data_IF_422578703585
#
_entry.id   IF_422578703585
#
_cell.length_a   1.000
_cell.length_b   1.000
_cell.length_c   1.000
_cell.angle_alpha   90.00
_cell.angle_beta   90.00
_cell.angle_gamma   90.00
#
_symmetry.space_group_name_H-M   'P 1'
#
loop_
_entity.id
_entity.type
_entity.pdbx_description
1 polymer ?
#
# COMPACT_ATOMS: atom_id res chain seq x y z
N UNK A 1 -10.93 27.64 13.33
CA UNK A 1 -11.80 26.71 14.15
C UNK A 1 -11.38 25.97 13.70
N UNK A 2 -10.15 24.37 13.95
CA UNK A 2 -10.00 23.21 13.59
C UNK A 2 -10.99 22.34 13.01
N UNK A 3 -11.49 21.47 12.47
CA UNK A 3 -11.98 20.64 12.26
C UNK A 3 -11.53 19.37 13.73
N UNK A 4 -12.15 19.10 14.18
CA UNK A 4 -11.74 17.67 14.87
C UNK A 4 -11.15 16.71 14.30
N UNK A 5 -10.26 16.23 14.32
CA UNK A 5 -9.10 15.37 13.55
C UNK A 5 -10.01 13.97 13.51
N UNK A 6 -10.78 13.85 13.02
CA UNK A 6 -12.12 12.93 13.03
C UNK A 6 -11.60 11.55 12.28
N UNK A 7 -11.58 10.65 12.70
CA UNK A 7 -11.20 9.42 12.46
C UNK A 7 -12.56 9.36 11.67
N UNK A 8 -12.54 8.34 10.54
CA UNK A 8 -13.45 8.10 9.09
C UNK A 8 -13.57 6.40 9.32
N UNK A 9 -14.47 6.05 9.90
CA UNK A 9 -15.10 5.04 9.69
C UNK A 9 -16.22 4.93 8.59
N UNK A 10 -15.55 3.87 7.47
CA UNK A 10 -16.43 3.60 6.20
C UNK A 10 -16.61 1.76 6.29
N UNK A 11 -17.86 1.55 5.70
CA UNK A 11 -17.89 -0.30 4.90
C UNK A 11 -17.84 0.22 3.74
N UNK A 12 -16.83 -0.75 3.00
CA UNK A 12 -16.34 -0.95 2.01
C UNK A 12 -17.55 -1.87 1.59
N UNK A 13 -17.67 -2.53 2.21
CA UNK A 13 -18.80 -4.05 2.00
C UNK A 13 -19.55 -4.50 3.57
N UNK A 14 -20.15 -4.92 3.42
CA UNK A 14 -20.99 -5.55 4.75
C UNK A 14 -20.01 -5.83 5.48
N UNK A 15 -18.69 -6.45 5.22
CA UNK A 15 -18.02 -7.46 5.58
C UNK A 15 -16.61 -7.38 5.16
N UNK A 16 -16.30 -5.85 4.80
CA UNK A 16 -15.06 -5.24 4.88
C UNK A 16 -14.89 -3.93 5.61
N UNK A 17 -14.65 -3.62 6.76
CA UNK A 17 -14.55 -2.26 7.48
C UNK A 17 -13.35 -1.42 7.10
N UNK A 18 -13.38 -0.40 6.69
CA UNK A 18 -12.28 0.75 6.78
C UNK A 18 -12.06 1.32 7.82
N UNK A 19 -11.46 1.54 9.11
CA UNK A 19 -10.91 3.10 9.96
C UNK A 19 -9.93 3.69 10.25
N UNK A 20 -9.88 5.03 9.38
CA UNK A 20 -8.84 5.86 8.82
C UNK A 20 -8.48 6.90 9.79
N UNK A 21 -7.41 6.91 10.46
CA UNK A 21 -7.13 8.21 11.03
C UNK A 21 -6.24 9.52 9.76
N UNK A 22 -6.29 10.44 9.78
CA UNK A 22 -5.10 11.40 9.80
C UNK A 22 -3.93 11.26 10.13
N UNK A 23 -2.47 11.54 9.24
CA UNK A 23 -1.19 10.90 9.83
C UNK A 23 -1.02 12.24 11.28
N UNK A 24 -1.33 13.44 10.88
CA UNK A 24 -1.60 14.68 11.98
C UNK A 24 -2.11 14.29 13.49
N UNK A 25 -2.86 13.05 13.16
CA UNK A 25 -3.85 12.96 14.76
C UNK A 25 -2.77 12.26 15.85
N UNK A 26 -2.82 12.37 16.80
CA UNK A 26 -1.45 12.21 17.85
C UNK A 26 -2.16 10.73 18.45
N UNK A 27 -0.97 9.62 18.79
CA UNK A 27 -1.01 8.26 18.50
C UNK A 27 -2.45 7.99 20.34
N UNK A 28 -2.36 8.78 21.37
CA UNK A 28 -3.12 8.61 22.11
C UNK A 28 -4.23 8.57 21.95
N UNK A 29 -4.47 9.95 21.26
CA UNK A 29 -6.07 10.09 20.44
C UNK A 29 -6.32 9.13 19.31
N UNK A 30 -6.04 8.49 18.31
CA UNK A 30 -5.95 7.19 18.01
C UNK A 30 -6.40 6.20 18.48
N UNK A 31 -5.57 5.69 19.40
CA UNK A 31 -5.74 4.47 19.96
C UNK A 31 -7.34 4.36 20.67
N UNK A 32 -7.24 5.31 21.34
CA UNK A 32 -8.77 6.14 22.00
C UNK A 32 -9.52 5.79 21.03
N UNK A 33 -9.83 6.79 20.05
CA UNK A 33 -10.68 6.58 19.38
C UNK A 33 -10.92 5.09 18.35
N UNK A 34 -9.55 4.75 17.97
CA UNK A 34 -10.08 3.41 17.65
C UNK A 34 -10.88 2.44 18.62
N UNK A 35 -10.11 2.43 20.01
CA UNK A 35 -10.73 1.34 21.01
C UNK A 35 -12.05 1.57 21.13
N UNK A 36 -12.95 2.96 21.37
CA UNK A 36 -14.23 3.19 20.95
C UNK A 36 -15.16 2.43 19.58
N UNK A 37 -14.52 2.74 18.77
CA UNK A 37 -14.98 2.36 17.66
C UNK A 37 -15.30 0.91 17.53
N UNK A 38 -13.91 0.08 17.89
CA UNK A 38 -13.42 -1.57 18.11
C UNK A 38 -14.75 -2.11 19.14
N UNK A 39 -15.10 -1.56 19.84
CA UNK A 39 -16.09 -1.82 20.96
C UNK A 39 -17.62 -1.63 20.00
N UNK A 40 -17.89 -0.71 19.67
CA UNK A 40 -19.26 -0.53 18.66
C UNK A 40 -19.40 -1.70 17.90
N UNK A 41 -18.07 -2.16 17.28
CA UNK A 41 -18.30 -2.77 15.81
C UNK A 41 -18.34 -4.01 16.49
N UNK A 42 -18.04 -4.66 17.80
CA UNK A 42 -17.75 -5.63 18.52
C UNK A 42 -19.24 -6.22 18.94
N UNK A 43 -19.53 -4.94 19.81
CA UNK A 43 -21.35 -5.22 19.83
C UNK A 43 -22.42 -5.28 18.56
N UNK A 44 -22.09 -4.55 17.84
CA UNK A 44 -22.70 -4.79 16.43
C UNK A 44 -22.44 -6.46 15.20
N UNK A 45 -21.28 -6.50 15.30
CA UNK A 45 -20.91 -7.68 14.74
C UNK A 45 -20.68 -9.06 16.11
N UNK A 46 -21.42 -9.07 17.26
CA UNK A 46 -20.87 -10.22 18.19
C UNK A 46 -19.80 -10.79 18.05
N UNK A 47 -18.59 -10.52 18.41
CA UNK A 47 -17.46 -10.64 18.38
C UNK A 47 -16.68 -11.53 17.39
N UNK A 48 -17.39 -10.93 15.75
CA UNK A 48 -16.52 -12.02 14.43
C UNK A 48 -16.06 -10.79 13.82
N UNK A 49 -15.18 -9.81 14.30
CA UNK A 49 -14.57 -8.97 13.57
C UNK A 49 -12.78 -9.57 14.15
N UNK A 50 -12.64 -9.53 12.56
CA UNK A 50 -10.51 -9.39 12.36
C UNK A 50 -10.26 -8.30 12.80
N UNK A 51 -9.63 -7.92 13.50
CA UNK A 51 -9.03 -6.29 13.51
C UNK A 51 -7.65 -6.08 12.84
N UNK A 52 -7.14 -5.80 11.86
CA UNK A 52 -5.80 -5.87 10.94
C UNK A 52 -5.55 -4.21 10.88
N UNK A 53 -4.23 -3.97 11.70
CA UNK A 53 -3.43 -3.45 11.13
C UNK A 53 -1.79 -3.88 10.56
N UNK A 54 -1.46 -3.58 9.42
CA UNK A 54 -0.76 -4.39 8.68
C UNK A 54 1.04 -4.08 8.91
N UNK A 55 0.99 -3.01 9.75
CA UNK A 55 2.53 -2.49 10.20
C UNK A 55 3.09 -2.08 9.80
N UNK A 56 2.93 -1.96 8.11
CA UNK A 56 3.84 -1.38 7.04
C UNK A 56 4.50 0.04 6.93
N UNK A 57 5.30 0.21 6.80
CA UNK A 57 6.01 1.33 6.33
C UNK A 57 5.85 2.45 5.84
N UNK A 58 5.27 3.93 6.42
CA UNK A 58 3.79 4.64 5.75
C UNK A 58 4.66 5.41 3.77
N UNK A 59 5.87 4.71 3.41
CA UNK A 59 6.69 5.25 2.39
C UNK A 59 6.80 4.01 2.03
N UNK A 60 7.03 2.98 2.24
CA UNK A 60 7.48 1.44 1.11
C UNK A 60 6.21 0.88 0.74
N UNK A 61 6.99 0.24 -0.31
CA UNK A 61 5.50 -0.52 -0.68
C UNK A 61 6.08 -1.80 -0.26
N UNK A 62 4.71 -2.74 0.10
CA UNK A 62 5.22 -3.94 1.63
C UNK A 62 5.38 -5.17 0.16
N UNK A 63 6.11 -6.20 0.71
CA UNK A 63 6.91 -7.27 -0.09
C UNK A 63 5.91 -7.93 -1.11
N UNK A 64 6.22 -8.97 -1.82
CA UNK A 64 4.89 -9.68 -2.32
C UNK A 64 4.28 -10.98 -1.17
N UNK A 65 4.95 -11.23 -0.50
CA UNK A 65 4.81 -12.51 0.52
C UNK A 65 3.76 -11.83 1.92
N UNK A 66 4.29 -10.49 2.08
CA UNK A 66 3.45 -9.52 2.90
C UNK A 66 2.57 -9.09 2.37
N UNK A 67 2.00 -8.67 1.14
CA UNK A 67 0.82 -8.48 0.51
C UNK A 67 0.18 -9.99 0.64
N UNK A 68 0.49 -11.07 -0.33
CA UNK A 68 -0.14 -12.41 -0.33
C UNK A 68 -0.73 -13.01 1.18
N UNK A 69 0.19 -13.05 2.23
CA UNK A 69 -0.12 -13.34 3.87
C UNK A 69 -1.44 -12.74 4.31
N UNK A 70 -1.23 -11.66 4.33
CA UNK A 70 -2.61 -10.94 4.45
C UNK A 70 -3.84 -10.62 3.92
N UNK A 71 -3.39 -11.13 2.57
CA UNK A 71 -4.59 -11.15 1.32
C UNK A 71 -5.34 -12.64 2.15
N UNK A 72 -4.47 -13.83 2.33
CA UNK A 72 -4.80 -15.07 2.69
C UNK A 72 -6.19 -15.33 4.20
N UNK A 73 -4.73 -14.53 4.97
CA UNK A 73 -5.20 -14.47 6.19
C UNK A 73 -6.52 -14.11 6.58
N UNK A 74 -7.01 -12.64 5.54
CA UNK A 74 -8.19 -12.18 5.23
C UNK A 74 -9.33 -12.90 5.06
N UNK A 75 -9.09 -13.82 3.69
CA UNK A 75 -9.81 -14.42 3.32
C UNK A 75 -10.22 -15.86 3.80
N UNK A 76 -9.28 -16.43 4.17
CA UNK A 76 -9.45 -17.55 5.88
C UNK A 76 -10.43 -17.05 6.29
N UNK A 77 -10.12 -15.87 6.97
CA UNK A 77 -11.52 -15.54 8.33
C UNK A 77 -12.41 -15.26 7.65
N UNK A 78 -12.54 -14.68 5.99
CA UNK A 78 -14.01 -14.20 6.07
C UNK A 78 -14.55 -15.85 5.71
N UNK A 79 -13.87 -16.93 5.07
CA UNK A 79 -14.65 -17.63 4.53
C UNK A 79 -15.45 -18.79 5.79
N UNK A 80 -14.58 -18.56 6.80
CA UNK A 80 -14.95 -19.49 7.94
C UNK A 80 -16.44 -19.24 8.93
N UNK A 81 -17.03 -18.07 8.46
CA UNK A 81 -18.78 -17.86 8.85
C UNK A 81 -18.95 -16.90 7.80
N UNK A 82 -20.29 -16.77 7.31
CA UNK A 82 -20.97 -15.15 6.75
C UNK A 82 -21.03 -13.99 7.52
N UNK A 83 -20.84 -14.04 9.02
CA UNK A 83 -21.18 -12.45 9.58
C UNK A 83 -19.80 -12.22 10.26
N UNK A 84 -18.84 -13.48 9.77
CA UNK A 84 -17.22 -12.27 9.93
C UNK A 84 -17.20 -11.30 8.62
N UNK A 85 -16.25 -10.34 9.96
CA UNK A 85 -16.14 -9.26 9.50
C UNK A 85 -14.28 -8.80 9.40
N UNK A 86 -13.97 -8.10 8.65
CA UNK A 86 -12.16 -7.26 8.55
C UNK A 86 -12.79 -6.15 8.92
N UNK A 87 -12.11 -5.43 9.80
CA UNK A 87 -11.80 -4.28 10.08
C UNK A 87 -10.20 -3.93 9.80
N UNK A 88 -9.96 -3.39 8.66
CA UNK A 88 -8.75 -2.72 8.60
C UNK A 88 -8.33 -1.14 9.05
N UNK A 89 -7.25 -1.03 10.01
CA UNK A 89 -7.33 0.11 10.12
C UNK A 89 -5.88 0.60 10.41
N UNK A 90 -5.69 1.92 10.20
CA UNK A 90 -4.49 2.67 9.73
C UNK A 90 -4.40 4.38 10.46
N UNK A 91 -3.26 4.81 10.73
CA UNK A 91 -3.18 6.17 11.33
C UNK A 91 -2.26 6.41 10.01
N UNK A 92 -2.93 7.66 9.12
CA UNK A 92 -1.88 7.99 8.09
C UNK A 92 -1.75 6.49 7.09
N UNK A 93 -1.18 6.37 6.25
CA UNK A 93 -0.95 5.25 5.43
C UNK A 93 -1.89 5.08 4.75
N UNK A 94 -2.58 6.11 3.87
CA UNK A 94 -3.56 5.58 2.86
C UNK A 94 -3.00 4.72 1.63
N UNK A 95 -1.71 5.53 0.96
CA UNK A 95 -0.97 4.58 -0.04
C UNK A 95 -0.95 3.04 0.02
N UNK A 96 -1.03 2.34 1.71
CA UNK A 96 -0.85 1.35 1.95
C UNK A 96 -2.14 0.47 1.69
N UNK A 97 -3.09 0.98 2.68
CA UNK A 97 -4.26 0.35 2.83
C UNK A 97 -4.60 0.28 0.99
N UNK A 98 -4.40 1.64 0.04
CA UNK A 98 -4.37 1.34 -1.33
C UNK A 98 -3.98 -0.35 -1.93
N UNK A 99 -2.66 -0.57 -1.19
CA UNK A 99 -2.34 -1.39 -1.68
C UNK A 99 -3.14 -2.77 -1.40
N UNK A 100 -3.35 -2.98 -0.14
CA UNK A 100 -3.72 -4.04 0.27
C UNK A 100 -5.09 -4.10 -0.20
N UNK A 101 -6.16 -3.18 -0.58
CA UNK A 101 -7.63 -2.89 -0.85
C UNK A 101 -7.45 -3.48 -2.22
N UNK A 102 -6.22 -3.14 -2.82
CA UNK A 102 -6.78 -3.37 -4.56
C UNK A 102 -5.41 -5.08 -4.82
N UNK A 103 -4.96 -5.48 -4.29
CA UNK A 103 -4.53 -6.46 -4.25
C UNK A 103 -5.28 -7.44 -3.82
N UNK A 104 -6.29 -7.38 -2.48
CA UNK A 104 -7.10 -8.13 -2.16
C UNK A 104 -8.77 -8.52 -3.04
N UNK A 105 -9.04 -7.14 -3.77
CA UNK A 105 -9.80 -7.33 -5.04
C UNK A 105 -9.46 -8.32 -5.99
N UNK A 106 -8.02 -8.44 -6.19
CA UNK A 106 -7.25 -9.31 -7.58
C UNK A 106 -7.09 -10.79 -6.87
N UNK A 107 -6.89 -10.64 -5.75
CA UNK A 107 -6.64 -11.79 -4.80
C UNK A 107 -7.96 -12.82 -4.75
N UNK A 108 -9.40 -12.33 -4.74
CA UNK A 108 -10.31 -12.85 -3.91
C UNK A 108 -11.23 -12.95 -5.73
N UNK A 109 -10.78 -11.85 -6.64
CA UNK A 109 -11.40 -11.92 -8.14
C UNK A 109 -10.94 -13.88 -8.48
N UNK A 110 -9.38 -14.43 -8.19
CA UNK A 110 -8.82 -15.40 -8.65
C UNK A 110 -9.46 -16.49 -8.06
N UNK A 111 -10.17 -16.40 -6.90
CA UNK A 111 -10.51 -17.58 -6.09
C UNK A 111 -11.67 -18.15 -6.11
N UNK A 112 -12.59 -16.83 -7.85
CA UNK A 112 -14.14 -17.13 -7.79
C UNK A 112 -14.98 -17.60 -6.67
N UNK A 113 -15.05 -16.89 -5.88
CA UNK A 113 -15.76 -16.55 -4.85
C UNK A 113 -17.28 -16.08 -5.18
N UNK A 114 -17.94 -16.75 -5.28
CA UNK A 114 -19.17 -17.05 -6.25
C UNK A 114 -20.21 -15.47 -5.86
N UNK A 115 -19.94 -14.83 -4.95
CA UNK A 115 -21.18 -14.05 -3.80
C UNK A 115 -20.76 -12.53 -4.52
N UNK A 116 -19.39 -12.23 -4.97
CA UNK A 116 -18.50 -11.27 -5.36
C UNK A 116 -19.18 -9.97 -5.95
N UNK A 117 -19.93 -10.14 -7.26
CA UNK A 117 -19.67 -8.67 -8.12
C UNK A 117 -20.22 -7.48 -7.82
N UNK A 118 -21.22 -7.14 -6.53
CA UNK A 118 -21.30 -5.98 -5.34
C UNK A 118 -20.14 -6.03 -5.18
N UNK A 119 -19.80 -6.88 -4.06
CA UNK A 119 -18.72 -6.57 -3.16
C UNK A 119 -17.03 -5.94 -3.90
N UNK A 120 -17.18 -6.54 -5.03
CA UNK A 120 -16.00 -6.19 -6.06
C UNK A 120 -16.26 -5.00 -6.61
N UNK A 121 -17.39 -4.76 -6.87
CA UNK A 121 -18.20 -3.53 -7.12
C UNK A 121 -17.53 -2.39 -6.09
N UNK A 122 -18.21 -2.69 -4.95
CA UNK A 122 -18.38 -1.43 -3.67
C UNK A 122 -16.34 -1.43 -3.35
N UNK A 123 -15.89 -2.69 -3.17
CA UNK A 123 -14.58 -2.45 -3.16
C UNK A 123 -13.95 -1.94 -4.34
N UNK A 124 -14.26 -1.71 -5.57
CA UNK A 124 -13.20 -1.24 -6.86
C UNK A 124 -13.70 0.41 -6.88
N UNK A 125 -15.00 0.61 -6.42
CA UNK A 125 -15.18 2.10 -6.55
C UNK A 125 -14.77 2.80 -5.00
N UNK A 126 -14.81 2.43 -4.02
CA UNK A 126 -13.87 2.62 -2.69
C UNK A 126 -12.67 2.91 -3.23
N UNK A 127 -12.01 2.29 -3.50
CA UNK A 127 -10.37 1.95 -4.65
C UNK A 127 -10.27 3.41 -4.87
N UNK A 128 -10.95 3.27 -6.03
CA UNK A 128 -10.56 4.47 -7.48
C UNK A 128 -11.08 5.91 -6.42
N UNK A 129 -12.02 5.89 -5.66
CA UNK A 129 -12.81 7.11 -4.85
C UNK A 129 -11.66 8.00 -3.97
N UNK A 130 -11.33 7.19 -3.18
CA UNK A 130 -10.09 7.35 -2.14
C UNK A 130 -9.19 6.90 -1.77
N UNK A 131 -8.75 6.07 -2.27
CA UNK A 131 -7.20 5.76 -2.45
C UNK A 131 -6.71 5.91 -3.76
N UNK A 132 -6.53 5.62 -4.66
CA UNK A 132 -5.96 5.05 -6.01
C UNK A 132 -5.09 6.40 -6.16
N UNK A 133 -5.72 7.61 -5.86
CA UNK A 133 -4.40 8.73 -6.30
C UNK A 133 -3.62 9.34 -4.89
N UNK A 134 -3.80 8.40 -4.26
CA UNK A 134 -2.82 8.62 -2.88
C UNK A 134 -1.65 7.37 -3.14
N UNK A 135 -1.44 6.71 -3.94
CA UNK A 135 -0.63 6.00 -3.96
C UNK A 135 0.96 5.99 -4.65
N UNK A 136 2.15 5.88 -4.13
CA UNK A 136 3.46 6.27 -4.88
C UNK A 136 3.66 5.20 -6.34
N UNK A 137 4.30 5.73 -7.22
CA UNK A 137 4.87 4.84 -7.86
C UNK A 137 5.16 3.47 -7.44
N UNK A 138 5.65 2.78 -6.65
CA UNK A 138 6.27 1.93 -6.07
C UNK A 138 5.88 1.30 -5.85
N UNK A 139 4.43 1.50 -4.82
CA UNK A 139 3.42 1.44 -4.36
C UNK A 139 2.14 0.23 -5.51
N UNK A 140 2.09 1.32 -6.25
CA UNK A 140 1.08 1.11 -7.57
C UNK A 140 1.61 -0.21 -8.86
N UNK A 141 3.49 -0.62 -8.66
CA UNK A 141 3.85 -1.68 -9.09
C UNK A 141 3.91 -2.63 -8.76
N UNK A 142 3.87 -2.83 -7.24
CA UNK A 142 3.40 -3.67 -6.47
C UNK A 142 1.62 -4.70 -6.89
N UNK A 143 0.99 -3.59 -6.51
CA UNK A 143 -0.08 -4.15 -7.18
C UNK A 143 -0.06 -4.81 -8.70
N UNK A 144 0.44 -3.79 -9.51
CA UNK A 144 0.45 -4.90 -10.54
C UNK A 144 1.24 -5.62 -10.56
N UNK A 145 2.44 -6.19 -9.95
CA UNK A 145 3.17 -7.69 -9.66
C UNK A 145 2.51 -8.53 -9.52
N UNK A 146 1.42 -8.02 -8.58
CA UNK A 146 0.09 -8.88 -7.65
C UNK A 146 -0.58 -9.47 -8.80
N UNK A 147 -1.00 -8.99 -9.14
CA UNK A 147 -2.17 -8.86 -10.22
C UNK A 147 -1.66 -9.95 -11.40
N UNK A 148 -0.69 -9.79 -11.50
CA UNK A 148 0.46 -10.44 -13.05
C UNK A 148 0.78 -11.96 -12.41
N UNK A 149 1.03 -11.58 -11.68
CA UNK A 149 1.18 -13.18 -10.33
C UNK A 149 -0.11 -14.01 -10.55
N UNK A 150 -1.03 -13.56 -10.05
CA UNK A 150 -2.73 -13.90 -9.62
C UNK A 150 -2.96 -14.55 -11.05
N UNK A 151 -3.24 -13.87 -12.16
CA UNK A 151 -3.33 -14.34 -13.28
C UNK A 151 -2.60 -15.28 -14.15
N UNK A 152 -1.34 -15.10 -13.52
CA UNK A 152 -0.25 -16.18 -14.63
C UNK A 152 0.39 -15.46 -15.35
N UNK A 153 0.53 -14.27 -15.62
CA UNK A 153 1.33 -12.95 -16.70
C UNK A 153 2.59 -12.55 -16.17
N UNK A 154 2.94 -13.23 -14.50
CA UNK A 154 4.38 -13.39 -14.32
C UNK A 154 4.28 -14.57 -13.31
N UNK A 155 5.53 -14.74 -14.02
CA UNK A 155 6.80 -15.69 -12.59
C UNK A 155 7.75 -15.26 -12.32
N UNK A 156 7.08 -15.92 -10.67
CA UNK A 156 8.39 -14.80 -9.95
C UNK A 156 9.61 -15.79 -9.61
N UNK A 157 10.94 -15.46 -10.16
CA UNK A 157 12.03 -16.08 -10.27
C UNK A 157 12.66 -16.14 -8.78
N UNK A 158 13.52 -17.29 -7.88
CA UNK A 158 14.11 -16.96 -7.02
C UNK A 158 15.60 -17.00 -7.03
N UNK A 159 15.91 -16.80 -8.44
CA UNK A 159 17.53 -17.10 -9.06
C UNK A 159 18.05 -15.56 -8.72
N UNK A 160 18.81 -15.64 -8.02
CA UNK A 160 19.66 -14.02 -7.76
C UNK A 160 20.09 -13.54 -9.35
N UNK A 161 20.05 -12.23 -9.07
CA UNK A 161 20.57 -11.77 -10.40
C UNK A 161 21.74 -10.52 -9.83
N UNK A 162 22.71 -10.25 -10.56
CA UNK A 162 23.63 -9.25 -10.79
C UNK A 162 23.24 -7.78 -11.41
N UNK A 163 22.90 -7.08 -10.42
CA UNK A 163 23.20 -5.37 -11.32
C UNK A 163 24.76 -5.36 -11.60
N UNK A 164 24.65 -5.36 -12.87
CA UNK A 164 26.06 -4.72 -13.46
C UNK A 164 25.97 -3.30 -13.99
N UNK A 165 24.97 -2.61 -14.06
CA UNK A 165 24.87 -1.14 -14.25
C UNK A 165 23.44 -0.59 -14.04
N UNK A 166 23.47 0.64 -13.70
CA UNK A 166 22.47 1.45 -13.71
C UNK A 166 22.55 2.88 -14.45
N UNK A 167 22.04 2.96 -15.88
CA UNK A 167 22.13 3.89 -16.75
C UNK A 167 20.89 5.56 -16.20
N UNK A 168 21.82 6.00 -15.96
CA UNK A 168 20.85 7.60 -15.67
C UNK A 168 20.01 8.39 -17.18
N UNK A 169 19.25 8.14 -17.81
CA UNK A 169 19.16 9.22 -19.12
C UNK A 169 18.52 10.27 -18.30
N UNK A 170 19.55 11.34 -18.49
CA UNK A 170 19.67 12.74 -17.90
C UNK A 170 19.90 13.40 -16.88
N UNK A 171 20.03 14.45 -16.33
CA UNK A 171 20.54 14.57 -15.23
C UNK A 171 19.13 15.51 -14.89
N UNK A 172 19.24 15.31 -13.39
CA UNK A 172 17.97 15.84 -12.65
C UNK A 172 18.46 17.58 -12.12
N UNK A 173 18.04 18.19 -12.43
CA UNK A 173 18.22 19.77 -12.03
C UNK A 173 17.83 19.99 -10.99
N UNK A 174 19.03 19.30 -9.49
CA UNK A 174 18.54 19.36 -8.06
C UNK A 174 19.16 20.69 -7.40
N UNK A 175 20.16 21.46 -8.19
CA UNK A 175 19.92 22.95 -7.88
C UNK A 175 20.57 23.90 -9.24
N UNK A 176 20.17 24.70 -8.42
CA UNK A 176 20.56 26.32 -9.67
C UNK A 176 21.64 26.63 -9.87
N UNK A 177 22.81 25.94 -9.12
CA UNK A 177 24.29 26.34 -9.52
C UNK A 177 24.77 24.99 -10.72
N UNK A 178 23.78 24.07 -11.06
CA UNK A 178 23.52 22.78 -11.72
C UNK A 178 24.94 22.07 -11.95
N UNK A 179 25.55 22.47 -10.59
CA UNK A 179 26.70 21.35 -10.03
C UNK A 179 25.58 20.67 -8.97
N UNK A 180 25.34 18.70 -8.93
CA UNK A 180 25.18 17.89 -8.28
C UNK A 180 26.06 16.28 -7.88
N UNK A 181 26.58 16.14 -6.50
CA UNK A 181 27.06 14.48 -6.54
C UNK A 181 25.92 13.83 -6.29
N UNK A 182 25.66 12.66 -7.40
CA UNK A 182 25.05 11.78 -7.13
C UNK A 182 25.70 10.34 -6.88
N UNK A 183 25.26 9.80 -5.98
CA UNK A 183 25.43 8.40 -5.49
C UNK A 183 24.01 7.46 -5.67
N UNK A 184 24.24 5.72 -5.66
CA UNK A 184 23.80 5.10 -5.66
C UNK A 184 23.58 4.04 -4.36
N UNK A 185 22.48 4.35 -3.95
CA UNK A 185 22.56 2.87 -2.83
C UNK A 185 21.47 1.91 -3.05
N UNK A 186 22.10 0.77 -2.66
CA UNK A 186 21.30 -0.60 -3.20
C UNK A 186 20.77 -1.35 -1.75
N UNK A 187 19.29 -1.51 -1.45
CA UNK A 187 18.73 -2.01 -0.17
C UNK A 187 18.56 -3.19 -0.62
N UNK A 188 18.26 -4.62 -0.10
CA UNK A 188 17.83 -5.66 -0.17
C UNK A 188 16.96 -5.66 1.34
N UNK A 189 15.63 -5.50 1.55
CA UNK A 189 14.72 -5.63 2.44
C UNK A 189 15.57 -4.04 3.05
N UNK A 190 15.53 -4.30 4.58
CA UNK A 190 15.87 -2.88 5.19
C UNK A 190 17.27 -2.69 5.23
N UNK A 191 18.22 -3.78 4.34
CA UNK A 191 19.59 -3.69 4.69
C UNK A 191 20.35 -3.24 3.63
N UNK A 192 21.44 -1.96 3.59
CA UNK A 192 21.73 -1.79 2.47
C UNK A 192 23.18 -2.36 2.18
N UNK A 193 23.02 -2.61 0.78
CA UNK A 193 23.97 -4.30 0.39
C UNK A 193 25.12 -3.66 -0.45
N UNK A 194 24.51 -2.32 -1.00
CA UNK A 194 26.00 -1.56 -2.06
C UNK A 194 25.68 -0.13 -1.77
N UNK A 195 26.62 0.46 -1.97
CA UNK A 195 26.73 1.68 -2.02
C UNK A 195 27.71 2.42 -3.10
N UNK A 196 27.76 3.26 -4.10
CA UNK A 196 28.38 3.98 -5.32
C UNK A 196 29.35 4.85 -4.44
N UNK A 197 30.64 4.92 -5.02
CA UNK A 197 31.27 6.13 -5.30
C UNK A 197 29.83 7.36 -5.25
N UNK A 198 30.82 8.49 -4.47
CA UNK A 198 29.99 9.74 -5.27
C UNK A 198 30.23 10.15 -6.78
N UNK A 199 29.47 10.76 -7.62
CA UNK A 199 30.09 10.77 -8.78
C UNK A 199 29.81 12.22 -9.14
N UNK A 200 30.58 13.13 -8.95
CA UNK A 200 30.11 14.42 -9.65
C UNK A 200 29.36 14.61 -10.90
N UNK A 201 28.66 15.59 -10.94
CA UNK A 201 28.05 15.63 -12.29
C UNK A 201 27.51 17.32 -12.45
N UNK A 202 27.75 17.70 -13.75
CA UNK A 202 27.37 19.55 -14.07
C UNK A 202 26.38 19.24 -14.85
N UNK A 203 25.53 19.53 -15.28
CA UNK A 203 24.58 20.42 -16.13
C UNK A 203 25.42 20.82 -17.38
N UNK A 204 25.41 20.56 -18.52
CA UNK A 204 26.12 21.28 -19.74
C UNK A 204 25.42 22.94 -19.74
N UNK A 205 26.16 23.77 -19.41
CA UNK A 205 25.76 24.84 -20.21
C UNK A 205 24.80 24.87 -21.42
N UNK A 206 23.58 25.68 -21.20
CA UNK A 206 22.78 25.75 -22.25
C UNK A 206 22.94 24.58 -23.31
N UNK A 207 22.12 23.60 -23.11
CA UNK A 207 21.45 22.74 -24.33
C UNK A 207 19.46 22.84 -24.35
N UNK A 208 18.84 23.46 -25.45
CA UNK A 208 17.56 23.36 -25.27
C UNK A 208 17.03 21.85 -24.48
N UNK A 209 15.99 22.18 -24.30
CA UNK A 209 15.04 21.44 -23.71
C UNK A 209 14.25 20.34 -24.82
N UNK A 210 14.81 18.54 -24.10
CA UNK A 210 14.05 18.02 -24.93
C UNK A 210 12.31 18.11 -25.03
N UNK A 211 12.05 18.51 -26.15
CA UNK A 211 10.39 17.92 -26.56
C UNK A 211 9.65 17.05 -25.29
#
# INVERSE_FOLDING_TARGET
>A
MEEPQRTDLTYITERIITVLCPAECPEPLYQQNLQEILVMLQSKHQHNCMVLDTGWLDHLAPNLDQIFSVCSSMEKWLQTHPRRVVVLHCRGGKGQLAVLVASYIDFSSMLNSADLSLDHFAMRRFYSNKLSALMTPSQKRYVWLVRSILKGGLKVSPSPLFLFCVVLHGLPRLRLDGECGLFLRIYQGSQAVCTSAVHPVSAPPDGPAPL
#
